data_IF_294778062032
#
_entry.id   IF_294778062032
#
_cell.length_a   1.000
_cell.length_b   1.000
_cell.length_c   1.000
_cell.angle_alpha   90.00
_cell.angle_beta   90.00
_cell.angle_gamma   90.00
#
_symmetry.space_group_name_H-M   'P 1'
#
loop_
_entity.id
_entity.type
_entity.pdbx_description
1 polymer ?
2 non-polymer ?
3 non-polymer ?
4 water ?
#
# COMPACT_ATOMS: atom_id res chain seq x y z
N UNK A 1 13.26 -6.05 26.86
CA UNK A 1 14.60 -8.73 26.02
C UNK A 1 13.91 -8.23 24.75
N UNK A 2 13.69 -9.15 23.80
CA UNK A 2 13.12 -8.84 22.49
C UNK A 2 11.65 -9.27 22.39
N UNK A 3 10.74 -8.39 21.93
CA UNK A 3 9.33 -8.78 21.70
C UNK A 3 9.18 -9.92 20.68
N UNK A 4 8.07 -10.65 20.73
CA UNK A 4 7.82 -11.70 19.73
C UNK A 4 7.78 -11.11 18.32
N UNK A 5 8.40 -11.82 17.39
CA UNK A 5 8.27 -11.49 15.99
C UNK A 5 8.30 -12.77 15.15
N UNK A 6 7.59 -12.77 14.00
CA UNK A 6 7.58 -13.90 13.10
C UNK A 6 8.97 -14.26 12.57
N UNK A 7 9.28 -15.56 12.52
CA UNK A 7 10.58 -16.04 12.09
C UNK A 7 10.47 -16.65 10.71
N UNK A 8 9.24 -17.01 10.33
CA UNK A 8 8.96 -17.56 9.01
C UNK A 8 7.60 -17.07 8.50
N UNK A 9 7.34 -17.26 7.22
CA UNK A 9 6.15 -16.69 6.58
C UNK A 9 4.82 -17.13 7.25
N UNK A 10 4.74 -18.38 7.71
CA UNK A 10 3.48 -18.89 8.30
C UNK A 10 3.19 -18.38 9.72
N UNK A 11 4.22 -17.87 10.40
CA UNK A 11 4.07 -17.22 11.71
C UNK A 11 3.15 -16.02 11.60
N UNK A 12 2.96 -15.51 10.40
CA UNK A 12 2.08 -14.38 10.22
C UNK A 12 0.63 -14.77 10.55
N UNK A 13 0.35 -16.07 10.57
CA UNK A 13 -0.95 -16.58 11.02
C UNK A 13 -1.29 -16.06 12.44
N UNK A 14 -0.27 -15.83 13.24
CA UNK A 14 -0.47 -15.50 14.66
C UNK A 14 -0.68 -14.02 15.02
N UNK A 15 -0.53 -13.13 14.04
CA UNK A 15 -0.73 -11.70 14.30
C UNK A 15 -1.72 -11.03 13.34
N UNK A 16 -1.78 -11.50 12.10
CA UNK A 16 -2.66 -10.94 11.06
C UNK A 16 -4.14 -10.77 11.49
N UNK A 17 -4.53 -11.44 12.57
CA UNK A 17 -5.91 -11.36 13.08
C UNK A 17 -6.09 -10.47 14.33
N UNK A 18 -5.04 -9.76 14.72
CA UNK A 18 -5.11 -8.84 15.86
C UNK A 18 -5.48 -7.42 15.44
N UNK A 35 -25.46 1.82 6.51
CA UNK A 35 -26.56 0.92 6.24
C UNK A 35 -26.25 -0.53 6.62
N UNK A 36 -27.30 -1.32 6.86
CA UNK A 36 -27.14 -2.70 7.32
C UNK A 36 -26.61 -3.66 6.25
N UNK A 37 -26.90 -3.34 4.99
CA UNK A 37 -26.39 -4.12 3.86
C UNK A 37 -24.87 -3.96 3.73
N UNK A 38 -24.39 -2.72 3.84
CA UNK A 38 -22.94 -2.46 3.84
C UNK A 38 -22.27 -3.17 5.01
N UNK A 39 -22.88 -3.06 6.20
CA UNK A 39 -22.37 -3.68 7.43
C UNK A 39 -22.25 -5.20 7.35
N UNK A 40 -23.29 -5.85 6.80
CA UNK A 40 -23.31 -7.30 6.65
C UNK A 40 -22.26 -7.76 5.64
N UNK A 41 -22.10 -6.98 4.57
CA UNK A 41 -21.11 -7.23 3.54
C UNK A 41 -19.69 -7.13 4.09
N UNK A 42 -19.44 -6.12 4.92
CA UNK A 42 -18.13 -5.95 5.56
C UNK A 42 -17.78 -7.14 6.45
N UNK A 43 -18.79 -7.66 7.15
CA UNK A 43 -18.63 -8.81 8.02
C UNK A 43 -18.26 -10.05 7.22
N UNK A 44 -18.83 -10.16 6.02
CA UNK A 44 -18.50 -11.22 5.06
C UNK A 44 -17.00 -11.23 4.73
N UNK A 45 -16.48 -10.07 4.30
CA UNK A 45 -15.05 -9.91 4.00
C UNK A 45 -14.17 -10.09 5.25
N UNK A 46 -14.60 -9.53 6.38
CA UNK A 46 -13.89 -9.75 7.66
C UNK A 46 -13.75 -11.24 8.03
N UNK A 47 -14.81 -12.01 7.80
CA UNK A 47 -14.82 -13.44 8.11
C UNK A 47 -13.92 -14.23 7.15
N UNK A 48 -13.85 -13.81 5.89
CA UNK A 48 -12.92 -14.46 4.93
C UNK A 48 -11.48 -14.24 5.35
N UNK A 49 -11.17 -13.01 5.77
CA UNK A 49 -9.83 -12.69 6.27
C UNK A 49 -9.47 -13.49 7.51
N UNK A 50 -10.40 -13.57 8.48
CA UNK A 50 -10.13 -14.25 9.76
C UNK A 50 -9.88 -15.76 9.61
N UNK A 51 -10.54 -16.38 8.63
CA UNK A 51 -10.40 -17.83 8.42
C UNK A 51 -9.25 -18.23 7.49
N UNK A 52 -8.65 -17.25 6.83
CA UNK A 52 -7.47 -17.50 6.00
C UNK A 52 -6.26 -17.94 6.83
N UNK A 53 -5.55 -18.96 6.37
CA UNK A 53 -4.28 -19.39 6.96
C UNK A 53 -3.25 -19.53 5.85
N UNK A 54 -2.00 -19.21 6.14
CA UNK A 54 -0.94 -19.32 5.13
C UNK A 54 -0.99 -20.66 4.42
N UNK A 55 -0.83 -20.62 3.10
CA UNK A 55 -0.94 -21.81 2.26
C UNK A 55 -2.28 -21.91 1.56
N UNK A 56 -3.32 -21.32 2.14
CA UNK A 56 -4.64 -21.28 1.48
C UNK A 56 -4.53 -20.44 0.20
N UNK A 57 -5.27 -20.80 -0.86
CA UNK A 57 -5.47 -19.77 -1.88
C UNK A 57 -6.42 -18.70 -1.34
N UNK A 58 -6.24 -17.45 -1.74
CA UNK A 58 -7.05 -16.37 -1.17
C UNK A 58 -8.45 -16.48 -1.78
N UNK A 59 -9.49 -16.57 -0.93
CA UNK A 59 -10.87 -16.69 -1.41
C UNK A 59 -11.20 -15.68 -2.51
N UNK A 60 -11.80 -16.17 -3.58
CA UNK A 60 -12.22 -15.30 -4.67
C UNK A 60 -13.65 -14.87 -4.41
N UNK A 61 -13.93 -13.60 -4.71
CA UNK A 61 -15.17 -12.97 -4.31
C UNK A 61 -15.94 -12.49 -5.53
N UNK A 62 -17.22 -12.85 -5.58
CA UNK A 62 -18.10 -12.27 -6.57
C UNK A 62 -18.55 -10.91 -6.03
N UNK A 63 -18.07 -9.85 -6.66
CA UNK A 63 -18.38 -8.50 -6.23
C UNK A 63 -19.76 -8.08 -6.75
N UNK A 64 -20.44 -7.25 -5.98
CA UNK A 64 -21.78 -6.78 -6.38
C UNK A 64 -21.69 -5.70 -7.45
N UNK A 65 -22.84 -5.39 -8.07
CA UNK A 65 -22.96 -4.35 -9.09
C UNK A 65 -22.46 -3.00 -8.63
N UNK A 66 -22.87 -2.63 -7.43
CA UNK A 66 -22.50 -1.36 -6.80
C UNK A 66 -21.00 -1.29 -6.50
N UNK A 67 -20.44 -2.42 -6.07
CA UNK A 67 -19.00 -2.51 -5.78
C UNK A 67 -18.19 -2.32 -7.05
N UNK A 68 -18.64 -2.94 -8.14
CA UNK A 68 -17.97 -2.80 -9.44
C UNK A 68 -18.11 -1.38 -9.99
N UNK A 69 -19.29 -0.78 -9.82
CA UNK A 69 -19.53 0.61 -10.22
C UNK A 69 -18.60 1.59 -9.50
N UNK A 70 -18.43 1.42 -8.21
CA UNK A 70 -17.51 2.25 -7.43
C UNK A 70 -16.07 2.04 -7.92
N UNK A 71 -15.67 0.78 -8.11
CA UNK A 71 -14.35 0.48 -8.67
C UNK A 71 -14.18 1.14 -10.05
N UNK A 72 -15.18 0.96 -10.91
CA UNK A 72 -15.18 1.54 -12.26
C UNK A 72 -14.91 3.03 -12.29
N UNK A 73 -15.62 3.78 -11.44
CA UNK A 73 -15.46 5.22 -11.31
C UNK A 73 -14.03 5.56 -10.86
N UNK A 74 -13.61 4.96 -9.75
CA UNK A 74 -12.24 5.11 -9.24
C UNK A 74 -11.19 4.80 -10.33
N UNK A 75 -11.24 3.59 -10.92
CA UNK A 75 -10.33 3.17 -12.00
C UNK A 75 -10.34 4.13 -13.21
N UNK A 76 -11.54 4.49 -13.66
CA UNK A 76 -11.69 5.35 -14.83
C UNK A 76 -11.01 6.71 -14.63
N UNK A 77 -11.25 7.33 -13.49
CA UNK A 77 -10.74 8.68 -13.23
C UNK A 77 -9.26 8.73 -12.87
N UNK A 78 -8.78 7.70 -12.16
CA UNK A 78 -7.36 7.62 -11.81
C UNK A 78 -6.49 7.40 -13.04
N UNK A 79 -6.98 6.58 -13.97
CA UNK A 79 -6.27 6.32 -15.23
C UNK A 79 -6.19 7.54 -16.16
N UNK A 80 -6.97 8.57 -15.87
CA UNK A 80 -6.86 9.83 -16.60
C UNK A 80 -5.67 10.61 -16.10
N UNK A 81 -5.30 10.37 -14.84
CA UNK A 81 -4.27 11.15 -14.13
C UNK A 81 -2.91 10.47 -14.10
N UNK A 82 -2.90 9.14 -14.05
CA UNK A 82 -1.64 8.41 -14.00
C UNK A 82 -0.57 8.88 -15.01
N UNK A 83 -0.92 8.95 -16.33
CA UNK A 83 0.12 9.27 -17.31
C UNK A 83 0.92 10.54 -17.01
N UNK A 84 0.30 11.50 -16.31
CA UNK A 84 0.94 12.77 -15.98
C UNK A 84 1.32 12.92 -14.51
N UNK A 85 0.84 12.00 -13.67
CA UNK A 85 1.01 12.12 -12.21
C UNK A 85 1.89 11.02 -11.64
N UNK A 86 1.79 9.81 -12.17
CA UNK A 86 2.48 8.63 -11.63
C UNK A 86 3.96 8.57 -12.04
N UNK A 87 4.80 7.96 -11.19
CA UNK A 87 6.20 7.76 -11.52
C UNK A 87 6.31 6.73 -12.63
N UNK A 88 7.44 6.69 -13.35
CA UNK A 88 7.58 5.79 -14.51
C UNK A 88 7.46 4.31 -14.17
N UNK A 89 7.90 3.91 -12.97
CA UNK A 89 7.86 2.52 -12.51
C UNK A 89 6.44 2.01 -12.35
N UNK A 90 5.58 2.87 -11.81
CA UNK A 90 4.14 2.59 -11.70
C UNK A 90 3.53 2.39 -13.08
N UNK A 91 3.80 3.32 -14.00
CA UNK A 91 3.27 3.27 -15.37
C UNK A 91 3.77 2.06 -16.16
N UNK A 92 5.01 1.67 -15.93
CA UNK A 92 5.62 0.50 -16.57
C UNK A 92 4.89 -0.80 -16.25
N UNK A 93 4.45 -0.95 -14.99
CA UNK A 93 3.84 -2.20 -14.53
C UNK A 93 2.33 -2.26 -14.67
N UNK A 94 1.70 -1.10 -14.77
CA UNK A 94 0.25 -1.01 -14.88
C UNK A 94 -0.36 -1.87 -16.02
N UNK A 95 0.22 -1.82 -17.25
CA UNK A 95 -0.30 -2.63 -18.38
C UNK A 95 -0.16 -4.15 -18.25
N UNK A 96 0.84 -4.62 -17.51
CA UNK A 96 0.99 -6.05 -17.23
C UNK A 96 -0.13 -6.56 -16.34
N UNK A 97 -0.52 -5.74 -15.36
CA UNK A 97 -1.65 -6.02 -14.46
C UNK A 97 -2.98 -6.04 -15.18
N UNK A 98 -3.17 -5.16 -16.15
CA UNK A 98 -4.35 -5.22 -17.00
C UNK A 98 -4.38 -6.55 -17.73
N UNK A 99 -3.29 -6.86 -18.42
CA UNK A 99 -3.19 -8.06 -19.25
C UNK A 99 -3.38 -9.38 -18.47
N UNK A 100 -2.72 -9.50 -17.32
CA UNK A 100 -2.69 -10.77 -16.60
C UNK A 100 -3.68 -10.91 -15.42
N UNK A 101 -4.07 -9.78 -14.82
CA UNK A 101 -4.87 -9.82 -13.59
C UNK A 101 -6.29 -9.27 -13.70
N UNK A 102 -6.69 -8.89 -14.91
CA UNK A 102 -8.07 -8.47 -15.17
C UNK A 102 -8.45 -7.10 -14.64
N UNK A 103 -7.48 -6.19 -14.62
CA UNK A 103 -7.74 -4.78 -14.27
C UNK A 103 -8.53 -4.11 -15.41
N UNK A 104 -9.82 -3.87 -15.20
CA UNK A 104 -10.70 -3.21 -16.18
C UNK A 104 -11.71 -2.36 -15.42
N UNK A 105 -12.29 -1.37 -16.10
CA UNK A 105 -13.40 -0.58 -15.53
C UNK A 105 -14.51 -1.45 -14.95
N UNK A 106 -14.81 -2.57 -15.60
CA UNK A 106 -15.97 -3.39 -15.22
C UNK A 106 -15.63 -4.69 -14.48
N UNK A 107 -14.39 -4.83 -14.02
CA UNK A 107 -13.98 -6.04 -13.29
C UNK A 107 -13.02 -5.69 -12.15
N UNK A 108 -13.33 -6.10 -10.93
CA UNK A 108 -12.40 -5.94 -9.80
C UNK A 108 -11.46 -7.14 -9.77
N UNK A 109 -10.14 -6.90 -9.93
CA UNK A 109 -9.15 -7.99 -9.87
C UNK A 109 -9.21 -8.75 -8.54
N UNK A 110 -8.86 -10.04 -8.56
CA UNK A 110 -8.90 -10.88 -7.36
C UNK A 110 -7.53 -10.91 -6.67
N UNK A 111 -7.55 -10.84 -5.35
CA UNK A 111 -6.29 -10.84 -4.59
C UNK A 111 -5.42 -12.06 -4.91
N UNK A 112 -6.03 -13.23 -5.10
CA UNK A 112 -5.27 -14.44 -5.42
C UNK A 112 -4.51 -14.33 -6.75
N UNK A 113 -5.15 -13.72 -7.75
CA UNK A 113 -4.52 -13.46 -9.07
C UNK A 113 -3.36 -12.49 -8.95
N UNK A 114 -3.56 -11.42 -8.21
CA UNK A 114 -2.54 -10.39 -8.02
C UNK A 114 -1.40 -10.96 -7.19
N UNK A 115 -1.75 -11.75 -6.17
CA UNK A 115 -0.74 -12.44 -5.37
C UNK A 115 0.18 -13.29 -6.22
N UNK A 116 -0.42 -14.12 -7.06
CA UNK A 116 0.34 -15.04 -7.92
C UNK A 116 1.22 -14.31 -8.93
N UNK A 117 0.71 -13.22 -9.49
CA UNK A 117 1.46 -12.33 -10.38
C UNK A 117 2.67 -11.75 -9.67
N UNK A 118 2.48 -11.27 -8.45
CA UNK A 118 3.58 -10.68 -7.69
C UNK A 118 4.63 -11.71 -7.31
N UNK A 119 4.18 -12.89 -6.86
CA UNK A 119 5.09 -13.96 -6.49
C UNK A 119 6.10 -14.19 -7.60
N UNK A 120 5.64 -14.18 -8.85
CA UNK A 120 6.51 -14.44 -10.00
C UNK A 120 7.47 -13.28 -10.31
N UNK A 121 7.01 -12.06 -10.09
CA UNK A 121 7.76 -10.87 -10.45
C UNK A 121 8.81 -10.50 -9.39
N UNK A 122 8.39 -10.33 -8.15
CA UNK A 122 9.27 -9.89 -7.07
C UNK A 122 9.31 -10.82 -5.85
N UNK A 123 8.54 -11.91 -5.90
CA UNK A 123 8.44 -12.79 -4.74
C UNK A 123 7.47 -12.26 -3.70
N UNK A 124 6.83 -11.14 -3.97
CA UNK A 124 5.81 -10.61 -3.06
C UNK A 124 4.56 -11.47 -3.11
N UNK A 125 3.89 -11.60 -1.97
CA UNK A 125 2.55 -12.19 -1.93
C UNK A 125 1.58 -11.38 -1.10
N UNK A 126 0.33 -11.77 -1.17
CA UNK A 126 -0.75 -11.10 -0.45
C UNK A 126 -1.38 -12.02 0.59
N UNK A 127 -1.82 -11.40 1.68
CA UNK A 127 -2.60 -12.08 2.68
C UNK A 127 -3.82 -11.16 2.95
N UNK A 128 -5.06 -11.71 2.93
CA UNK A 128 -6.20 -10.82 3.24
C UNK A 128 -6.21 -10.44 4.72
N UNK A 129 -6.65 -9.22 5.03
CA UNK A 129 -6.71 -8.78 6.41
C UNK A 129 -8.07 -8.14 6.71
N UNK A 130 -8.61 -8.43 7.88
CA UNK A 130 -9.96 -7.97 8.24
C UNK A 130 -9.99 -6.50 8.62
N UNK A 131 -9.11 -6.10 9.53
CA UNK A 131 -9.01 -4.69 9.95
C UNK A 131 -7.58 -4.17 10.05
N UNK A 132 -7.43 -3.02 10.71
CA UNK A 132 -6.11 -2.41 10.92
C UNK A 132 -5.24 -3.28 11.79
N UNK A 133 -4.06 -3.60 11.28
CA UNK A 133 -3.01 -4.23 12.07
C UNK A 133 -2.20 -3.14 12.75
N UNK A 134 -1.47 -3.49 13.80
CA UNK A 134 -0.53 -2.55 14.39
C UNK A 134 0.62 -2.38 13.38
N UNK A 135 1.28 -1.21 13.37
CA UNK A 135 2.42 -1.00 12.46
C UNK A 135 3.45 -2.12 12.60
N UNK A 136 3.67 -2.61 13.83
CA UNK A 136 4.63 -3.69 14.05
C UNK A 136 4.24 -4.93 13.25
N UNK A 137 2.99 -5.35 13.39
CA UNK A 137 2.50 -6.54 12.71
C UNK A 137 2.50 -6.33 11.19
N UNK A 138 2.02 -5.17 10.73
CA UNK A 138 2.05 -4.84 9.30
C UNK A 138 3.45 -4.90 8.69
N UNK A 139 4.41 -4.20 9.32
CA UNK A 139 5.79 -4.17 8.82
C UNK A 139 6.43 -5.55 8.87
N UNK A 140 6.07 -6.34 9.87
CA UNK A 140 6.64 -7.66 10.02
C UNK A 140 6.29 -8.52 8.79
N UNK A 141 5.08 -8.37 8.27
CA UNK A 141 4.70 -9.01 7.00
C UNK A 141 5.66 -8.68 5.87
N UNK A 142 6.06 -7.41 5.76
CA UNK A 142 6.95 -6.97 4.67
C UNK A 142 8.30 -7.64 4.69
N UNK A 143 8.78 -7.96 5.89
CA UNK A 143 10.02 -8.75 6.07
C UNK A 143 10.00 -10.04 5.26
N UNK A 144 8.82 -10.62 5.07
CA UNK A 144 8.67 -11.89 4.35
C UNK A 144 8.09 -11.70 2.96
N UNK A 145 8.11 -10.44 2.52
CA UNK A 145 7.47 -9.98 1.28
C UNK A 145 5.99 -10.37 1.25
N UNK A 146 5.31 -10.14 2.36
CA UNK A 146 3.89 -10.37 2.43
C UNK A 146 3.23 -9.03 2.66
N UNK A 147 2.29 -8.69 1.78
CA UNK A 147 1.52 -7.47 1.96
C UNK A 147 0.10 -7.80 2.42
N UNK A 148 -0.28 -7.33 3.61
CA UNK A 148 -1.65 -7.52 4.13
C UNK A 148 -2.62 -6.56 3.46
N UNK A 149 -3.63 -7.12 2.77
CA UNK A 149 -4.53 -6.32 1.93
C UNK A 149 -5.98 -6.43 2.35
N UNK A 150 -6.69 -5.32 2.29
CA UNK A 150 -8.13 -5.37 2.49
C UNK A 150 -8.78 -5.90 1.21
N UNK A 151 -9.98 -6.45 1.36
CA UNK A 151 -10.67 -7.09 0.23
C UNK A 151 -11.98 -6.41 -0.15
N UNK A 152 -12.51 -5.58 0.76
CA UNK A 152 -13.76 -4.85 0.51
C UNK A 152 -13.53 -3.57 -0.30
N UNK A 153 -14.63 -3.02 -0.83
CA UNK A 153 -14.60 -1.79 -1.61
C UNK A 153 -15.11 -0.61 -0.76
N UNK A 154 -14.52 0.57 -0.96
CA UNK A 154 -14.96 1.80 -0.26
C UNK A 154 -16.45 2.05 -0.49
N UNK A 155 -17.11 2.66 0.51
CA UNK A 155 -18.51 3.08 0.38
C UNK A 155 -18.69 3.98 -0.85
N UNK A 156 -19.78 3.74 -1.58
CA UNK A 156 -20.05 4.43 -2.83
C UNK A 156 -20.19 5.96 -2.74
N UNK A 157 -20.37 6.46 -1.53
CA UNK A 157 -20.62 7.89 -1.31
C UNK A 157 -19.38 8.78 -1.40
N UNK A 158 -18.19 8.19 -1.34
CA UNK A 158 -16.98 8.94 -1.68
C UNK A 158 -15.93 8.09 -2.40
N UNK A 159 -16.01 8.05 -3.73
CA UNK A 159 -15.02 7.36 -4.56
C UNK A 159 -13.67 8.08 -4.56
N UNK A 160 -13.69 9.41 -4.42
CA UNK A 160 -12.49 10.23 -4.61
C UNK A 160 -11.51 10.18 -3.43
N UNK A 161 -12.03 9.96 -2.23
CA UNK A 161 -11.19 9.89 -1.05
C UNK A 161 -11.91 9.08 0.03
N UNK A 162 -11.17 8.25 0.75
CA UNK A 162 -11.72 7.56 1.90
C UNK A 162 -10.68 7.54 3.03
N UNK A 163 -11.11 7.79 4.27
CA UNK A 163 -10.12 7.79 5.35
C UNK A 163 -9.67 6.38 5.77
N UNK A 164 -10.31 5.34 5.24
CA UNK A 164 -9.88 3.96 5.54
C UNK A 164 -9.45 3.23 4.26
N UNK A 165 -8.42 2.36 4.36
CA UNK A 165 -7.97 1.66 3.15
C UNK A 165 -9.02 0.67 2.71
N UNK A 166 -9.16 0.51 1.40
CA UNK A 166 -10.06 -0.49 0.83
C UNK A 166 -9.27 -1.29 -0.21
N UNK A 167 -9.96 -2.14 -0.96
CA UNK A 167 -9.27 -2.97 -1.93
C UNK A 167 -8.78 -2.15 -3.15
N UNK A 168 -9.51 -1.10 -3.52
CA UNK A 168 -9.04 -0.17 -4.56
C UNK A 168 -7.69 0.41 -4.16
N UNK A 169 -7.52 0.78 -2.90
CA UNK A 169 -6.23 1.26 -2.42
C UNK A 169 -5.12 0.22 -2.59
N UNK A 170 -5.39 -1.03 -2.20
CA UNK A 170 -4.37 -2.08 -2.30
C UNK A 170 -4.04 -2.35 -3.75
N UNK A 171 -5.09 -2.50 -4.55
CA UNK A 171 -4.96 -2.87 -5.96
C UNK A 171 -4.38 -1.78 -6.84
N UNK A 172 -4.82 -0.54 -6.64
CA UNK A 172 -4.40 0.56 -7.51
C UNK A 172 -3.21 1.33 -6.98
N UNK A 173 -3.14 1.46 -5.66
CA UNK A 173 -2.04 2.14 -5.03
C UNK A 173 -0.77 1.34 -4.87
N UNK A 174 -0.89 0.11 -4.34
CA UNK A 174 0.29 -0.67 -3.90
C UNK A 174 0.84 -1.66 -4.92
N UNK A 175 -0.05 -2.46 -5.50
CA UNK A 175 0.38 -3.61 -6.31
C UNK A 175 1.31 -3.24 -7.47
N UNK A 176 0.97 -2.19 -8.26
CA UNK A 176 1.85 -1.89 -9.39
C UNK A 176 3.33 -1.67 -9.02
N UNK A 177 3.58 -1.11 -7.85
CA UNK A 177 4.96 -0.86 -7.43
C UNK A 177 5.59 -2.06 -6.70
N UNK A 178 4.78 -2.89 -6.07
CA UNK A 178 5.29 -4.12 -5.44
C UNK A 178 5.84 -5.08 -6.51
N UNK A 179 5.40 -4.87 -7.75
CA UNK A 179 5.86 -5.63 -8.93
C UNK A 179 7.22 -5.16 -9.45
N UNK A 180 7.72 -4.06 -8.88
CA UNK A 180 9.03 -3.50 -9.27
C UNK A 180 10.16 -3.91 -8.29
N UNK A 181 11.16 -4.70 -8.75
CA UNK A 181 12.27 -5.15 -7.88
C UNK A 181 12.91 -4.12 -6.93
N UNK A 182 13.23 -2.93 -7.42
CA UNK A 182 13.89 -1.92 -6.56
C UNK A 182 12.96 -1.55 -5.41
N UNK A 183 11.68 -1.39 -5.73
CA UNK A 183 10.69 -1.00 -4.75
C UNK A 183 10.35 -2.10 -3.75
N UNK A 184 10.21 -3.34 -4.22
CA UNK A 184 10.00 -4.49 -3.31
C UNK A 184 11.17 -4.66 -2.32
N UNK A 185 12.39 -4.37 -2.77
CA UNK A 185 13.57 -4.44 -1.91
C UNK A 185 13.46 -3.39 -0.81
N UNK A 186 13.13 -2.17 -1.21
CA UNK A 186 12.99 -1.05 -0.28
C UNK A 186 11.98 -1.42 0.80
N UNK A 187 10.78 -1.82 0.38
CA UNK A 187 9.73 -2.27 1.27
C UNK A 187 10.17 -3.36 2.23
N UNK A 188 10.69 -4.47 1.70
CA UNK A 188 11.17 -5.57 2.57
C UNK A 188 12.19 -5.10 3.61
N UNK A 189 13.07 -4.17 3.23
CA UNK A 189 14.11 -3.73 4.17
C UNK A 189 13.56 -2.94 5.35
N UNK A 190 12.49 -2.18 5.13
CA UNK A 190 11.78 -1.51 6.21
C UNK A 190 11.26 -2.60 7.15
N UNK A 191 10.65 -3.62 6.57
CA UNK A 191 10.09 -4.75 7.29
C UNK A 191 11.14 -5.44 8.14
N UNK A 192 12.23 -5.85 7.51
CA UNK A 192 13.34 -6.50 8.19
C UNK A 192 13.91 -5.71 9.36
N UNK A 193 14.04 -4.39 9.17
CA UNK A 193 14.53 -3.50 10.22
C UNK A 193 13.61 -3.48 11.44
N UNK A 194 12.31 -3.65 11.21
CA UNK A 194 11.35 -3.56 12.31
C UNK A 194 11.30 -4.81 13.18
N UNK A 195 11.76 -5.94 12.64
CA UNK A 195 11.61 -7.23 13.32
C UNK A 195 12.27 -7.22 14.69
N UNK A 196 11.44 -7.27 15.74
CA UNK A 196 11.92 -7.29 17.11
C UNK A 196 12.49 -5.97 17.61
N UNK A 197 12.31 -4.90 16.83
CA UNK A 197 12.76 -3.56 17.19
C UNK A 197 11.97 -2.97 18.37
N UNK A 198 12.54 -1.93 18.99
CA UNK A 198 11.88 -1.20 20.06
C UNK A 198 10.64 -0.48 19.54
N UNK A 199 9.75 -0.07 20.45
CA UNK A 199 8.51 0.62 20.10
C UNK A 199 8.80 1.98 19.43
N UNK A 200 9.84 2.65 19.92
CA UNK A 200 10.36 3.90 19.35
C UNK A 200 10.82 3.70 17.90
N UNK A 201 11.61 2.66 17.68
CA UNK A 201 12.15 2.35 16.36
C UNK A 201 11.05 1.97 15.35
N UNK A 202 10.10 1.16 15.81
CA UNK A 202 8.94 0.78 14.99
C UNK A 202 8.17 2.04 14.58
N UNK A 203 7.92 2.98 15.51
CA UNK A 203 7.18 4.19 15.14
C UNK A 203 7.91 5.01 14.07
N UNK A 204 9.24 5.08 14.15
CA UNK A 204 10.05 5.82 13.16
C UNK A 204 10.07 5.17 11.79
N UNK A 205 10.19 3.84 11.78
CA UNK A 205 10.18 3.08 10.55
C UNK A 205 8.81 3.20 9.87
N UNK A 206 7.74 3.11 10.66
CA UNK A 206 6.38 3.22 10.14
C UNK A 206 6.08 4.63 9.62
N UNK A 207 6.65 5.65 10.26
CA UNK A 207 6.48 7.02 9.77
C UNK A 207 7.25 7.23 8.46
N UNK A 208 8.45 6.67 8.39
CA UNK A 208 9.24 6.72 7.17
C UNK A 208 8.54 5.99 6.02
N UNK A 209 7.96 4.82 6.34
CA UNK A 209 7.13 4.07 5.41
C UNK A 209 5.93 4.90 4.93
N UNK A 210 5.24 5.55 5.88
CA UNK A 210 4.11 6.41 5.59
C UNK A 210 4.43 7.49 4.54
N UNK A 211 5.63 8.08 4.64
CA UNK A 211 5.98 9.24 3.81
C UNK A 211 6.84 8.88 2.59
N UNK A 212 6.97 7.58 2.34
CA UNK A 212 7.49 7.10 1.08
C UNK A 212 6.45 6.19 0.43
N UNK A 213 6.33 4.95 0.93
CA UNK A 213 5.43 3.95 0.34
C UNK A 213 3.98 4.44 0.28
N UNK A 214 3.53 5.15 1.30
CA UNK A 214 2.13 5.55 1.38
C UNK A 214 1.84 6.89 0.68
N UNK A 215 2.63 7.91 1.00
CA UNK A 215 2.39 9.28 0.49
C UNK A 215 3.60 9.97 -0.16
N UNK A 216 4.53 9.16 -0.67
CA UNK A 216 5.76 9.66 -1.25
C UNK A 216 5.62 10.33 -2.61
N UNK A 217 6.49 11.31 -2.85
CA UNK A 217 6.63 11.96 -4.15
C UNK A 217 8.07 11.70 -4.57
N UNK A 218 8.33 11.72 -5.87
CA UNK A 218 9.70 11.57 -6.33
C UNK A 218 9.98 12.54 -7.47
N UNK A 219 11.26 12.77 -7.72
CA UNK A 219 11.69 13.66 -8.79
C UNK A 219 12.20 12.78 -9.92
N UNK A 220 11.58 12.92 -11.08
CA UNK A 220 12.00 12.13 -12.23
C UNK A 220 12.17 13.03 -13.45
N UNK A 221 13.40 13.05 -13.97
CA UNK A 221 13.76 13.91 -15.09
C UNK A 221 13.37 15.37 -14.78
N UNK A 222 13.55 15.76 -13.52
CA UNK A 222 13.30 17.13 -13.09
C UNK A 222 11.88 17.45 -12.67
N UNK A 223 10.95 16.52 -12.93
CA UNK A 223 9.54 16.73 -12.59
C UNK A 223 9.14 15.98 -11.33
N UNK A 224 8.15 16.51 -10.60
CA UNK A 224 7.55 15.80 -9.47
C UNK A 224 6.54 14.76 -9.94
N UNK A 225 6.72 13.55 -9.43
CA UNK A 225 5.82 12.43 -9.69
C UNK A 225 5.41 11.84 -8.35
N UNK A 226 4.32 11.07 -8.34
CA UNK A 226 3.95 10.42 -7.09
C UNK A 226 4.22 8.93 -7.14
N UNK A 227 4.69 8.37 -6.02
CA UNK A 227 4.75 6.92 -5.89
C UNK A 227 3.98 6.42 -4.67
N UNK A 228 3.50 7.35 -3.87
CA UNK A 228 2.79 7.01 -2.66
C UNK A 228 1.45 6.38 -2.98
N UNK A 229 1.24 5.17 -2.45
CA UNK A 229 0.00 4.43 -2.64
C UNK A 229 -1.31 5.10 -2.16
N UNK A 230 -1.25 5.84 -1.06
CA UNK A 230 -2.45 6.56 -0.61
C UNK A 230 -2.85 7.68 -1.56
N UNK A 231 -1.87 8.18 -2.32
CA UNK A 231 -2.11 9.19 -3.35
C UNK A 231 -2.62 8.57 -4.65
N UNK A 232 -2.07 7.42 -5.05
CA UNK A 232 -2.43 6.79 -6.32
C UNK A 232 -3.82 6.13 -6.33
N UNK A 233 -4.41 5.95 -5.17
CA UNK A 233 -5.77 5.41 -5.09
C UNK A 233 -6.86 6.46 -4.83
N UNK A 234 -6.44 7.69 -4.49
CA UNK A 234 -7.38 8.79 -4.23
C UNK A 234 -7.36 9.85 -5.34
N UNK A 235 -8.43 9.89 -6.13
CA UNK A 235 -8.59 10.90 -7.19
C UNK A 235 -8.30 12.32 -6.70
N UNK A 236 -8.89 12.74 -5.59
CA UNK A 236 -8.72 14.13 -5.13
C UNK A 236 -7.34 14.45 -4.52
N UNK A 237 -6.76 13.55 -3.72
CA UNK A 237 -5.41 13.81 -3.18
C UNK A 237 -4.29 13.69 -4.22
N UNK A 238 -4.48 12.84 -5.22
CA UNK A 238 -3.51 12.72 -6.32
C UNK A 238 -3.36 14.03 -7.09
N UNK A 239 -4.49 14.64 -7.41
CA UNK A 239 -4.51 15.94 -8.08
C UNK A 239 -3.91 16.98 -7.17
N UNK A 240 -4.30 16.96 -5.90
CA UNK A 240 -3.83 17.94 -4.92
C UNK A 240 -2.32 17.92 -4.69
N UNK A 241 -1.76 16.71 -4.57
CA UNK A 241 -0.33 16.54 -4.33
C UNK A 241 0.56 17.22 -5.38
N UNK A 242 0.13 17.25 -6.62
CA UNK A 242 0.93 17.88 -7.68
C UNK A 242 0.33 19.20 -8.22
N UNK A 243 -0.58 19.81 -7.47
CA UNK A 243 -1.39 20.95 -7.97
C UNK A 243 -0.72 22.29 -8.46
N UNK A 244 0.21 22.90 -7.73
CA UNK A 244 0.75 22.47 -6.46
C UNK A 244 0.53 23.52 -5.39
N UNK A 245 -0.49 23.27 -4.57
CA UNK A 245 -0.77 24.04 -3.37
C UNK A 245 -0.30 23.24 -2.17
N UNK A 246 0.48 22.20 -2.44
CA UNK A 246 0.99 21.31 -1.42
C UNK A 246 2.40 21.72 -1.03
N UNK A 247 2.65 21.74 0.28
CA UNK A 247 3.99 21.95 0.81
C UNK A 247 4.81 20.66 0.68
N UNK A 248 6.00 20.78 0.10
CA UNK A 248 6.85 19.62 -0.15
C UNK A 248 8.28 19.80 0.41
N UNK A 249 8.80 18.75 1.03
CA UNK A 249 10.15 18.75 1.64
C UNK A 249 10.97 17.59 1.10
N UNK A 250 12.32 17.69 1.17
CA UNK A 250 13.15 16.55 0.77
C UNK A 250 13.08 15.38 1.77
N UNK A 251 13.10 14.15 1.27
CA UNK A 251 13.10 13.00 2.15
C UNK A 251 14.44 12.86 2.89
N UNK A 252 14.33 12.78 4.21
CA UNK A 252 15.45 12.69 5.11
C UNK A 252 14.92 12.06 6.39
N UNK A 253 15.17 10.75 6.58
CA UNK A 253 14.59 9.96 7.67
C UNK A 253 14.67 10.57 9.08
N UNK A 254 15.80 11.14 9.46
CA UNK A 254 15.94 11.72 10.80
C UNK A 254 14.96 12.88 11.05
N UNK A 255 14.61 13.62 10.00
CA UNK A 255 13.58 14.65 10.08
C UNK A 255 12.20 14.11 9.69
N UNK A 256 12.12 13.35 8.60
CA UNK A 256 10.85 12.76 8.17
C UNK A 256 10.14 11.92 9.25
N UNK A 257 10.91 11.18 10.06
CA UNK A 257 10.34 10.24 11.04
C UNK A 257 9.59 10.89 12.21
N UNK A 258 9.74 12.20 12.36
CA UNK A 258 9.10 12.95 13.45
C UNK A 258 7.81 13.57 12.94
N UNK A 259 7.63 13.60 11.63
CA UNK A 259 6.45 14.19 11.03
C UNK A 259 5.20 13.40 11.39
N UNK A 260 4.15 14.11 11.79
CA UNK A 260 2.90 13.46 12.16
C UNK A 260 2.17 12.93 10.92
N UNK A 261 1.72 11.68 10.99
CA UNK A 261 0.92 11.05 9.95
C UNK A 261 -0.55 11.36 10.16
N UNK A 262 -1.15 12.06 9.21
CA UNK A 262 -2.56 12.44 9.30
C UNK A 262 -3.50 11.38 8.72
N UNK A 263 -4.50 11.02 9.52
CA UNK A 263 -5.63 10.23 9.04
C UNK A 263 -6.88 11.09 9.06
N UNK A 264 -7.81 10.77 8.15
CA UNK A 264 -9.09 11.49 7.98
C UNK A 264 -9.01 12.71 7.04
N UNK A 265 -7.80 13.22 6.79
CA UNK A 265 -7.61 14.34 5.85
C UNK A 265 -6.42 14.14 4.92
N UNK A 266 -6.32 15.01 3.91
CA UNK A 266 -5.11 15.17 3.11
C UNK A 266 -3.91 15.41 4.03
N UNK A 267 -2.71 15.06 3.59
CA UNK A 267 -1.51 15.38 4.34
C UNK A 267 -1.26 16.90 4.32
N UNK A 268 -0.53 17.39 5.32
CA UNK A 268 -0.08 18.80 5.34
C UNK A 268 1.26 18.97 4.64
N UNK A 269 1.98 17.87 4.48
CA UNK A 269 3.29 17.89 3.86
C UNK A 269 3.59 16.54 3.19
N UNK A 270 4.23 16.60 2.02
CA UNK A 270 4.69 15.42 1.30
C UNK A 270 6.19 15.51 1.13
N UNK A 271 6.87 14.36 1.17
CA UNK A 271 8.31 14.27 1.03
C UNK A 271 8.74 13.69 -0.31
N UNK A 272 9.81 14.28 -0.87
CA UNK A 272 10.31 13.94 -2.17
C UNK A 272 11.60 13.13 -2.04
N UNK A 273 11.60 11.93 -2.62
CA UNK A 273 12.80 11.11 -2.72
C UNK A 273 13.42 11.28 -4.11
N UNK A 274 14.74 11.11 -4.20
CA UNK A 274 15.43 11.25 -5.48
C UNK A 274 15.19 10.05 -6.37
N UNK A 275 15.16 8.86 -5.76
CA UNK A 275 14.87 7.60 -6.44
C UNK A 275 14.63 6.51 -5.40
N UNK A 276 14.07 5.38 -5.82
CA UNK A 276 13.83 4.24 -4.93
C UNK A 276 15.17 3.73 -4.39
N UNK A 277 16.14 3.64 -5.30
CA UNK A 277 17.51 3.28 -4.94
C UNK A 277 18.07 4.21 -3.85
N UNK A 278 17.88 5.53 -4.01
CA UNK A 278 18.40 6.50 -3.03
C UNK A 278 17.68 6.47 -1.68
N UNK A 279 16.36 6.32 -1.72
CA UNK A 279 15.57 6.29 -0.50
C UNK A 279 15.93 5.05 0.34
N UNK A 280 16.22 3.96 -0.35
CA UNK A 280 16.72 2.72 0.27
C UNK A 280 18.06 2.92 0.99
N UNK A 281 18.97 3.66 0.38
CA UNK A 281 20.29 3.92 0.99
C UNK A 281 20.16 4.83 2.21
N UNK A 282 19.35 5.88 2.08
CA UNK A 282 19.03 6.77 3.19
C UNK A 282 18.45 6.00 4.37
N UNK A 283 17.52 5.08 4.08
CA UNK A 283 16.98 4.21 5.12
C UNK A 283 18.03 3.28 5.74
N UNK A 284 18.95 2.77 4.93
CA UNK A 284 20.08 1.97 5.45
C UNK A 284 20.96 2.73 6.43
N UNK A 285 21.35 3.95 6.08
CA UNK A 285 22.17 4.78 6.98
C UNK A 285 21.38 5.06 8.26
N UNK A 286 20.08 5.31 8.09
CA UNK A 286 19.22 5.70 9.20
C UNK A 286 18.97 4.59 10.21
N UNK A 287 18.72 3.37 9.76
CA UNK A 287 18.41 2.28 10.68
C UNK A 287 19.62 1.90 11.55
N UNK A 288 20.82 2.17 11.04
CA UNK A 288 22.05 2.00 11.81
C UNK A 288 22.00 2.84 13.10
N UNK A 289 21.37 4.01 13.01
CA UNK A 289 21.37 4.98 14.11
C UNK A 289 20.26 4.78 15.15
N UNK A 290 19.36 3.84 14.89
CA UNK A 290 18.28 3.54 15.85
C UNK A 290 18.29 2.09 16.32
#
# INVERSE_FOLDING_TARGET
SVPWFPKKISDLDHCANRVLMYGSELDADHPGFKDNVYRKRRKYFADLAMNYKHGDPIPKVEFTEEEIKTWGTVFRELNKLYPTHACREYLKNLPLLSKYCGYREDNIPQLEDVSNFLKERTGFSIRPVAGYLSPRDFLSGLAFRVFHCTQYVRHSSDPFYTPEPDTCHELLGHVPLLAEPSFAQFSQEIGLASLGASEEAVQKLATCYFFTVEFGLCKQDGQLRVFGAGLLSSISELKHALSGHAKVKPFDPKITCKQECLITTFQDVYFVSESFEDAKEKMREFTKTI
#
